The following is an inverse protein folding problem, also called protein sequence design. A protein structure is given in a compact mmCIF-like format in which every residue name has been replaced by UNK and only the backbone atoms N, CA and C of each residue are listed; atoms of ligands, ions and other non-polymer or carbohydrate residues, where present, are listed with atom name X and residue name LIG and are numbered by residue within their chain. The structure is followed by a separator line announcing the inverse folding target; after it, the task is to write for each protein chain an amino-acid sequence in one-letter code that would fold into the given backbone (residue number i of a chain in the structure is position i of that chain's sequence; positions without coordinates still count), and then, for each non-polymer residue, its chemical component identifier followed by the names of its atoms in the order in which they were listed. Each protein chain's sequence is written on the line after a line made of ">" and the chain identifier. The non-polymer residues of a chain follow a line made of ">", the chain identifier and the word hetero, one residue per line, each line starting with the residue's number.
data_IF_521663047887
#
_entry.id   IF_521663047887
#
_cell.length_a   1.000
_cell.length_b   1.000
_cell.length_c   1.000
_cell.angle_alpha   90.00
_cell.angle_beta   90.00
_cell.angle_gamma   90.00
#
_symmetry.space_group_name_H-M   'P 1'
#
loop_
_entity.id
_entity.type
_entity.pdbx_description
1 polymer ?
#
# COMPACT_ATOMS: atom_id res chain seq x y z
N UNK A 1 0.93 8.29 -0.96
CA UNK A 1 1.05 7.06 -0.21
C UNK A 1 -0.22 7.17 0.92
N UNK A 2 0.15 7.90 2.00
CA UNK A 2 -0.85 7.82 2.87
C UNK A 2 -2.27 7.84 2.38
N UNK A 3 -2.67 9.08 1.70
CA UNK A 3 -4.09 9.65 1.20
C UNK A 3 -4.55 8.82 0.17
N UNK A 4 -3.70 7.71 -0.45
CA UNK A 4 -4.65 6.79 -1.40
C UNK A 4 -4.56 5.13 -0.99
N UNK A 5 -4.07 4.96 0.37
CA UNK A 5 -4.35 3.94 1.50
C UNK A 5 -5.45 3.99 1.74
N UNK A 6 -5.70 5.80 2.54
CA UNK A 6 -6.84 6.05 3.29
C UNK A 6 -8.21 5.75 2.33
N UNK A 7 -8.05 6.05 1.08
CA UNK A 7 -8.79 6.08 -0.25
C UNK A 7 -9.96 4.43 -0.22
N UNK A 8 -9.09 3.74 0.35
CA UNK A 8 -9.98 2.62 -0.09
C UNK A 8 -10.40 2.49 0.98
N UNK A 9 -11.02 3.17 1.91
CA UNK A 9 -12.17 2.90 2.83
C UNK A 9 -13.33 2.96 2.24
N UNK A 10 -13.53 3.63 1.28
CA UNK A 10 -14.94 4.07 0.65
C UNK A 10 -15.31 2.44 -0.05
N UNK A 11 -14.76 1.24 -0.41
CA UNK A 11 -15.17 0.28 -0.74
C UNK A 11 -15.36 -0.49 0.34
N UNK A 12 -15.20 -0.35 1.52
CA UNK A 12 -15.35 -1.11 2.62
C UNK A 12 -16.84 -1.36 2.88
N UNK A 13 -17.70 -0.38 2.48
CA UNK A 13 -19.19 -0.22 2.71
C UNK A 13 -19.91 -1.45 2.01
N UNK A 14 -19.83 -1.20 0.03
CA UNK A 14 -20.11 -2.16 -0.31
C UNK A 14 -19.97 -3.25 -0.23
N UNK A 15 -18.54 -3.67 -0.21
CA UNK A 15 -17.78 -4.91 0.48
C UNK A 15 -18.94 -5.84 1.56
N UNK A 16 -18.88 -4.72 2.41
CA UNK A 16 -19.84 -5.32 3.68
C UNK A 16 -21.23 -6.04 3.35
N UNK A 17 -21.77 -5.13 2.28
CA UNK A 17 -23.61 -5.51 1.78
C UNK A 17 -23.24 -6.84 0.79
N UNK A 18 -22.08 -6.76 0.16
CA UNK A 18 -21.91 -8.02 -1.45
C UNK A 18 -21.60 -9.23 -0.99
N UNK A 19 -20.89 -9.09 0.70
CA UNK A 19 -21.06 -10.34 1.47
C UNK A 19 -22.43 -10.89 2.26
N UNK A 20 -23.43 -10.32 2.35
CA UNK A 20 -24.76 -10.88 2.64
C UNK A 20 -25.02 -11.49 1.58
N UNK A 21 -25.17 -10.98 0.50
CA UNK A 21 -25.44 -11.80 -0.93
C UNK A 21 -24.75 -12.79 -1.44
N UNK A 22 -23.71 -12.78 -0.96
CA UNK A 22 -22.73 -13.87 -1.51
C UNK A 22 -22.42 -15.01 -0.68
N UNK A 23 -23.13 -15.10 0.78
CA UNK A 23 -23.63 -16.10 1.84
C UNK A 23 -24.83 -16.46 1.25
N UNK A 24 -25.83 -15.74 0.50
CA UNK A 24 -26.42 -16.30 -0.06
C UNK A 24 -26.67 -17.18 -1.18
N UNK A 25 -25.81 -16.70 -2.03
CA UNK A 25 -25.43 -17.54 -3.85
C UNK A 25 -25.06 -18.55 -3.16
N UNK A 26 -23.56 -18.31 -2.58
CA UNK A 26 -23.02 -19.88 -2.65
C UNK A 26 -23.41 -20.71 -1.70
N UNK A 27 -24.52 -20.27 -0.69
CA UNK A 27 -25.27 -21.40 -0.30
C UNK A 27 -25.99 -22.29 -1.23
N UNK A 28 -27.07 -21.61 -2.13
CA UNK A 28 -27.81 -21.73 -3.08
C UNK A 28 -26.79 -22.97 -4.33
N UNK A 29 -25.48 -22.65 -3.98
CA UNK A 29 -24.30 -22.95 -5.01
C UNK A 29 -24.30 -22.58 -6.29
N UNK A 30 -24.98 -20.93 -6.22
CA UNK A 30 -24.48 -20.44 -7.64
C UNK A 30 -23.03 -20.40 -8.13
N UNK A 31 -22.18 -20.34 -7.51
CA UNK A 31 -20.61 -20.53 -7.37
C UNK A 31 -19.89 -20.54 -6.18
N UNK A 32 -18.43 -20.76 -6.76
CA UNK A 32 -17.23 -20.98 -5.61
C UNK A 32 -17.13 -20.02 -4.80
N UNK A 33 -16.51 -20.02 -3.92
CA UNK A 33 -16.04 -18.49 -2.96
C UNK A 33 -14.63 -18.19 -3.82
N UNK A 34 -13.66 -19.01 -4.57
CA UNK A 34 -12.77 -18.35 -4.91
C UNK A 34 -13.23 -17.41 -6.41
N UNK A 35 -14.07 -18.10 -7.34
CA UNK A 35 -14.64 -17.58 -8.16
C UNK A 35 -15.48 -15.73 -7.89
N UNK A 36 -15.83 -15.93 -6.33
CA UNK A 36 -16.36 -14.78 -5.92
C UNK A 36 -14.97 -13.49 -5.98
N UNK A 37 -14.33 -14.13 -5.11
CA UNK A 37 -12.60 -13.54 -4.70
C UNK A 37 -11.53 -13.03 -5.78
N UNK A 38 -11.93 -13.98 -6.34
CA UNK A 38 -11.04 -13.51 -8.05
C UNK A 38 -11.77 -12.43 -9.15
N UNK A 39 -12.79 -12.80 -9.21
CA UNK A 39 -13.77 -11.40 -9.37
C UNK A 39 -14.00 -10.28 -8.95
N UNK A 40 -14.15 -10.25 -7.75
CA UNK A 40 -13.64 -8.98 -6.62
C UNK A 40 -12.22 -8.30 -7.26
N UNK A 41 -11.35 -8.99 -6.84
CA UNK A 41 -9.63 -8.79 -7.53
C UNK A 41 -9.68 -8.13 -8.68
N UNK A 42 -10.15 -8.74 -9.79
CA UNK A 42 -10.57 -8.24 -11.18
C UNK A 42 -11.33 -7.11 -11.60
N UNK A 43 -12.32 -6.97 -10.98
CA UNK A 43 -13.63 -5.81 -11.31
C UNK A 43 -13.09 -5.01 -10.65
N UNK A 44 -12.75 -4.93 -9.34
CA UNK A 44 -13.49 -3.40 -8.16
C UNK A 44 -11.80 -3.28 -7.99
N UNK A 45 -10.84 -4.04 -7.36
CA UNK A 45 -9.33 -3.68 -7.30
C UNK A 45 -8.94 -3.65 -7.93
N UNK A 46 -8.75 -4.21 -9.17
CA UNK A 46 -7.86 -3.98 -10.18
C UNK A 46 -8.12 -2.59 -11.14
N UNK A 47 -9.55 -2.67 -11.81
CA UNK A 47 -10.05 -1.42 -12.96
C UNK A 47 -10.17 -0.34 -12.17
N UNK A 48 -11.43 -0.04 -11.51
CA UNK A 48 -10.72 0.97 -10.27
C UNK A 48 -10.10 1.97 -9.88
N UNK A 49 -9.37 1.14 -8.97
CA UNK A 49 -8.23 1.41 -8.59
C UNK A 49 -7.05 2.15 -9.46
N UNK A 50 -7.08 1.27 -10.54
CA UNK A 50 -5.99 1.93 -11.49
C UNK A 50 -6.51 2.74 -12.23
N UNK A 51 -7.51 3.15 -12.38
CA UNK A 51 -7.04 4.61 -12.97
C UNK A 51 -7.25 5.86 -12.02
N UNK A 52 -7.94 5.31 -10.73
CA UNK A 52 -7.74 6.33 -9.43
C UNK A 52 -6.33 6.97 -9.37
N UNK A 53 -5.34 5.68 -8.94
CA UNK A 53 -3.84 5.76 -8.98
C UNK A 53 -3.06 6.38 -10.02
N UNK A 54 -3.23 6.16 -11.53
CA UNK A 54 -3.48 6.93 -12.46
C UNK A 54 -3.42 8.28 -12.49
N UNK A 55 -4.72 8.61 -12.41
CA UNK A 55 -5.00 10.34 -12.32
C UNK A 55 -4.26 11.41 -11.24
N UNK A 56 -4.42 10.27 -9.92
CA UNK A 56 -3.62 10.82 -9.01
C UNK A 56 -2.38 11.10 -8.90
N UNK A 57 -2.18 10.24 -9.72
CA UNK A 57 -0.11 10.18 -9.86
C UNK A 57 0.49 11.25 -10.82
N UNK A 58 -0.28 11.55 -12.05
CA UNK A 58 -0.32 12.16 -12.86
C UNK A 58 -0.68 13.87 -11.99
N UNK A 59 -1.24 14.31 -11.23
CA UNK A 59 -1.72 15.25 -10.98
C UNK A 59 -0.59 15.92 -10.07
N UNK A 60 -0.20 14.55 -8.71
CA UNK A 60 0.67 15.08 -7.70
C UNK A 60 2.24 14.97 -8.15
N UNK A 61 2.21 13.76 -8.94
CA UNK A 61 3.86 14.33 -9.79
C UNK A 61 4.14 15.80 -10.40
N UNK A 62 3.02 16.32 -11.23
CA UNK A 62 3.25 17.32 -11.80
C UNK A 62 3.34 18.72 -10.98
N UNK A 63 2.52 18.57 -9.52
CA UNK A 63 2.13 19.68 -9.23
C UNK A 63 3.28 19.77 -8.32
N UNK A 64 3.98 18.84 -7.82
CA UNK A 64 5.54 18.74 -6.41
C UNK A 64 6.58 18.80 -7.55
N UNK A 65 6.61 18.92 -8.27
CA UNK A 65 8.01 19.71 -9.08
C UNK A 65 8.59 18.46 -9.19
N UNK A 66 8.60 17.12 -9.09
CA UNK A 66 9.39 15.63 -8.95
C UNK A 66 10.36 15.95 -10.49
N UNK A 67 11.21 15.03 -10.22
CA UNK A 67 12.42 14.94 -11.57
C UNK A 67 11.62 14.48 -13.02
N UNK A 68 11.56 14.82 -14.06
CA UNK A 68 10.90 14.95 -15.12
C UNK A 68 11.80 13.53 -15.97
N UNK A 69 11.81 12.54 -15.51
CA UNK A 69 12.24 11.71 -16.30
C UNK A 69 10.78 10.39 -15.92
N UNK A 70 10.74 9.42 -16.94
CA UNK A 70 10.01 8.41 -17.43
C UNK A 70 10.30 7.09 -16.54
N UNK A 71 11.16 6.83 -16.28
CA UNK A 71 11.31 5.80 -15.19
C UNK A 71 11.29 6.10 -14.00
N UNK A 72 11.34 7.24 -13.40
CA UNK A 72 10.98 7.41 -11.73
C UNK A 72 9.39 8.04 -11.91
N UNK A 73 8.78 8.43 -13.12
CA UNK A 73 6.86 8.72 -13.03
C UNK A 73 6.25 6.99 -13.09
N UNK A 74 7.14 6.32 -13.55
CA UNK A 74 6.71 4.15 -13.81
C UNK A 74 7.24 4.21 -12.26
N UNK A 75 8.04 4.65 -11.61
CA UNK A 75 8.53 3.91 -10.03
C UNK A 75 7.39 3.84 -9.23
N UNK A 76 6.83 5.77 -9.47
CA UNK A 76 5.80 6.48 -8.70
C UNK A 76 4.44 5.85 -8.85
N UNK A 77 4.32 5.48 -10.03
CA UNK A 77 3.04 5.36 -10.68
C UNK A 77 2.55 4.07 -10.00
N UNK A 78 3.48 2.99 -9.91
CA UNK A 78 3.35 1.52 -9.83
C UNK A 78 3.49 1.41 -8.03
N UNK A 79 4.19 2.07 -7.25
CA UNK A 79 4.08 2.26 -5.85
C UNK A 79 2.63 2.53 -5.46
N UNK A 80 2.33 4.09 -6.18
CA UNK A 80 0.52 4.50 -5.29
C UNK A 80 -0.17 3.27 -6.19
N UNK A 81 0.06 2.98 -7.08
CA UNK A 81 -1.03 1.80 -7.53
C UNK A 81 -0.78 0.19 -6.55
N UNK A 82 0.15 0.05 -6.33
CA UNK A 82 0.00 -0.91 -5.31
C UNK A 82 -0.22 -0.70 -3.92
N UNK A 83 -0.12 0.36 -3.61
CA UNK A 83 -0.26 0.74 -2.15
C UNK A 83 -1.52 0.58 -2.10
N UNK A 84 -2.48 0.65 -3.24
CA UNK A 84 -3.86 1.09 -3.16
C UNK A 84 -4.68 0.10 -3.44
N UNK A 85 -3.92 -1.14 -4.39
CA UNK A 85 -4.09 -2.47 -4.07
C UNK A 85 -4.13 -3.10 -2.44
N UNK A 86 -3.10 -2.74 -1.99
CA UNK A 86 -2.57 -3.05 -0.69
C UNK A 86 -4.28 -2.75 0.57
N UNK A 87 -4.13 -1.40 0.41
CA UNK A 87 -5.01 -0.79 1.10
C UNK A 87 -6.76 -1.75 0.40
N UNK A 88 -6.97 -2.06 -0.27
CA UNK A 88 -8.41 -2.16 -0.96
C UNK A 88 -8.39 -4.02 -0.31
N UNK A 89 -7.05 -4.82 -0.02
CA UNK A 89 -6.89 -6.46 0.41
C UNK A 89 -7.19 -6.33 1.61
N UNK A 90 -6.81 -5.32 2.38
CA UNK A 90 -7.21 -4.97 3.91
C UNK A 90 -8.35 -4.65 4.04
N UNK A 91 -9.06 -4.11 3.37
CA UNK A 91 -10.77 -3.80 3.14
C UNK A 91 -11.60 -4.93 3.41
N UNK A 92 -10.90 -6.34 1.98
CA UNK A 92 -11.60 -7.10 1.73
C UNK A 92 -11.42 -8.10 2.54
N UNK A 93 -10.18 -8.25 3.51
CA UNK A 93 -10.15 -9.20 4.82
C UNK A 93 -11.00 -8.43 6.11
N UNK A 94 -11.09 -7.26 6.25
CA UNK A 94 -11.70 -6.65 7.61
C UNK A 94 -13.69 -7.21 6.88
N UNK A 95 -13.84 -7.07 6.07
CA UNK A 95 -15.29 -6.62 5.26
C UNK A 95 -16.07 -8.34 5.62
N UNK A 96 -14.66 -9.49 5.31
CA UNK A 96 -14.65 -10.78 5.43
C UNK A 96 -15.13 -11.26 6.34
N UNK A 97 -14.69 -10.39 7.88
CA UNK A 97 -14.23 -10.86 8.96
C UNK A 97 -15.59 -10.62 9.38
N UNK A 98 -15.61 -8.97 9.40
CA UNK A 98 -16.61 -7.89 10.12
C UNK A 98 -17.72 -7.78 9.14
N UNK A 99 -19.48 -7.96 10.47
CA UNK A 99 -20.42 -7.72 9.97
C UNK A 99 -20.77 -6.23 9.94
N UNK A 100 -20.56 -5.43 11.14
CA UNK A 100 -20.90 -4.07 11.37
C UNK A 100 -19.92 -3.13 11.00
N UNK A 101 -20.28 -2.14 9.77
CA UNK A 101 -19.29 -1.40 8.83
C UNK A 101 -18.89 -0.72 9.80
N UNK A 102 -19.21 0.08 10.74
CA UNK A 102 -18.86 0.93 11.95
C UNK A 102 -17.64 0.47 12.49
N UNK A 103 -17.58 -0.98 12.88
CA UNK A 103 -16.90 -1.64 13.75
C UNK A 103 -15.51 -1.75 12.51
N UNK A 104 -16.16 -2.52 11.61
CA UNK A 104 -15.40 -2.49 10.04
C UNK A 104 -13.96 -1.63 10.12
N UNK A 105 -14.79 -0.19 10.10
CA UNK A 105 -13.97 1.07 9.78
C UNK A 105 -12.67 1.27 10.85
N UNK A 106 -13.59 1.04 12.20
CA UNK A 106 -12.44 1.29 13.48
C UNK A 106 -11.15 0.63 13.22
N UNK A 107 -11.21 -0.64 12.72
CA UNK A 107 -10.42 -1.89 12.91
C UNK A 107 -9.45 -1.62 11.83
N UNK A 108 -9.95 -1.00 10.21
CA UNK A 108 -8.51 -0.65 9.17
C UNK A 108 -8.03 0.55 9.36
N UNK A 109 -8.98 1.87 10.35
CA UNK A 109 -8.54 3.18 10.12
C UNK A 109 -7.46 2.56 11.43
N UNK A 110 -7.62 1.77 12.44
CA UNK A 110 -6.68 1.54 13.58
C UNK A 110 -5.36 0.99 12.91
N UNK A 111 -5.35 -0.40 12.00
CA UNK A 111 -4.37 -0.77 11.97
C UNK A 111 -3.32 -0.22 10.71
N UNK A 112 -4.15 0.41 9.79
CA UNK A 112 -3.59 1.53 9.01
C UNK A 112 -2.63 2.73 9.65
N UNK A 113 -3.19 3.24 10.85
CA UNK A 113 -2.27 4.33 12.01
C UNK A 113 -1.00 3.10 12.66
N UNK A 114 -1.52 1.83 12.53
CA UNK A 114 -0.38 1.34 13.23
C UNK A 114 0.59 1.31 12.17
N UNK A 115 0.66 0.75 11.25
CA UNK A 115 1.44 0.75 10.32
C UNK A 115 2.20 1.77 9.64
N UNK A 116 1.38 2.88 9.77
CA UNK A 116 1.86 4.16 9.14
C UNK A 116 2.95 4.60 10.16
N UNK A 117 2.78 4.44 11.50
CA UNK A 117 3.63 5.11 12.71
C UNK A 117 4.90 3.89 12.49
N UNK A 118 5.07 2.95 11.81
CA UNK A 118 6.29 2.33 11.68
C UNK A 118 6.82 2.25 10.24
N UNK A 119 6.19 3.33 9.61
CA UNK A 119 7.33 3.47 8.35
C UNK A 119 8.36 3.95 8.04
N UNK A 120 8.38 4.58 9.24
CA UNK A 120 9.90 4.90 9.18
C UNK A 120 10.20 6.97 8.91
N UNK A 121 8.84 6.61 8.53
CA UNK A 121 9.01 8.37 7.81
C UNK A 121 8.72 9.06 9.59
N UNK A 122 7.77 9.12 9.87
CA UNK A 122 7.60 9.77 11.51
C UNK A 122 8.29 9.36 12.40
N UNK A 123 8.89 7.97 12.34
CA UNK A 123 9.80 7.87 13.49
C UNK A 123 10.94 6.91 13.09
N UNK A 124 12.44 7.60 13.01
CA UNK A 124 13.48 7.30 12.85
C UNK A 124 13.69 5.98 13.00
N UNK A 125 14.00 4.59 12.79
CA UNK A 125 13.91 3.15 12.98
C UNK A 125 14.88 2.70 13.91
N UNK A 126 16.16 3.74 13.86
CA UNK A 126 17.19 3.80 15.00
C UNK A 126 16.76 4.07 16.73
N UNK A 127 15.64 4.53 16.37
CA UNK A 127 15.11 4.86 18.00
C UNK A 127 14.10 3.59 18.82
N UNK A 128 13.36 2.48 17.52
CA UNK A 128 12.93 2.01 18.28
C UNK A 128 13.22 0.23 18.91
N UNK A 129 12.82 0.52 19.99
CA UNK A 129 13.23 -0.57 20.66
C UNK A 129 13.24 -1.86 19.95
N UNK A 130 14.53 -2.79 20.24
CA UNK A 130 15.16 -3.92 19.41
C UNK A 130 13.99 -4.34 19.28
N UNK A 131 12.54 -5.11 20.32
CA UNK A 131 11.82 -5.88 20.72
C UNK A 131 10.65 -5.75 19.87
N UNK A 132 10.44 -4.36 19.49
CA UNK A 132 9.35 -3.72 18.24
C UNK A 132 9.85 -3.74 16.74
N UNK A 133 11.15 -4.27 16.30
CA UNK A 133 11.85 -3.81 15.10
C UNK A 133 11.43 -4.72 14.41
N UNK A 134 10.94 -5.73 14.77
CA UNK A 134 9.96 -6.85 13.41
C UNK A 134 9.00 -6.12 12.94
N UNK A 135 7.96 -5.51 13.50
CA UNK A 135 6.41 -4.46 13.29
C UNK A 135 7.13 -3.42 12.17
N UNK A 136 8.16 -3.26 11.96
CA UNK A 136 8.66 -2.58 10.64
C UNK A 136 8.18 -3.31 9.36
N UNK A 137 9.16 -4.97 9.39
CA UNK A 137 8.42 -5.72 8.11
C UNK A 137 6.89 -6.10 7.79
N UNK A 138 6.10 -5.82 8.66
CA UNK A 138 4.51 -5.89 8.28
C UNK A 138 4.00 -4.11 8.02
N UNK A 139 4.82 -3.13 8.18
CA UNK A 139 4.16 -2.05 7.18
C UNK A 139 4.12 -1.82 5.98
N UNK A 140 3.03 -2.13 5.38
CA UNK A 140 3.18 -1.99 3.78
C UNK A 140 3.86 -0.24 3.47
N UNK A 141 3.13 0.44 4.14
CA UNK A 141 4.02 2.14 4.24
C UNK A 141 5.26 2.35 4.37
N UNK A 142 5.94 1.50 5.03
CA UNK A 142 7.95 1.31 5.19
C UNK A 142 8.06 0.98 3.66
N UNK A 143 7.59 0.01 3.13
CA UNK A 143 7.98 -0.56 1.58
C UNK A 143 7.64 0.52 0.70
N UNK A 144 6.69 1.01 0.98
CA UNK A 144 5.57 2.09 -0.52
C UNK A 144 6.54 3.63 -0.22
N UNK A 145 7.15 4.13 1.17
CA UNK A 145 7.95 5.03 1.44
C UNK A 145 9.07 5.17 0.74
N UNK A 146 9.96 3.63 0.85
CA UNK A 146 11.21 3.38 0.82
C UNK A 146 11.23 3.54 -0.96
N UNK A 147 10.42 2.72 -1.72
CA UNK A 147 10.54 2.92 -2.99
C UNK A 147 10.57 4.23 -3.84
N UNK A 148 9.88 5.19 -3.17
CA UNK A 148 9.21 6.56 -3.49
C UNK A 148 10.92 6.99 -3.14
N UNK A 149 11.20 7.50 -1.91
CA UNK A 149 12.65 7.66 -1.51
C UNK A 149 13.80 7.37 -2.34
N UNK A 150 14.05 5.93 -2.36
CA UNK A 150 15.19 5.44 -2.91
C UNK A 150 15.37 6.11 -4.51
N UNK A 151 13.93 5.79 -5.16
CA UNK A 151 13.30 6.16 -6.84
C UNK A 151 13.78 7.58 -7.00
N UNK A 152 13.40 8.88 -5.89
CA UNK A 152 13.77 10.00 -5.99
C UNK A 152 15.18 10.37 -5.84
N UNK A 153 15.65 10.24 -4.72
CA UNK A 153 16.66 10.74 -4.23
C UNK A 153 18.06 9.92 -4.82
N UNK A 154 18.14 8.99 -5.72
CA UNK A 154 19.07 8.47 -5.95
C UNK A 154 20.29 9.04 -7.21
N UNK A 155 20.21 10.11 -7.93
CA UNK A 155 20.17 11.22 -8.28
C UNK A 155 20.19 12.64 -8.37
N UNK A 156 19.96 13.41 -7.34
CA UNK A 156 19.74 14.36 -7.32
C UNK A 156 20.29 15.30 -6.54
N UNK A 157 20.78 15.65 -6.57
CA UNK A 157 21.86 16.90 -5.84
C UNK A 157 21.09 18.23 -5.60
N UNK A 158 21.37 18.69 -4.05
CA UNK A 158 20.58 19.90 -3.71
C UNK A 158 21.65 20.61 -3.59
N UNK A 159 21.87 22.05 -4.64
CA UNK A 159 22.79 22.97 -4.65
C UNK A 159 22.07 24.64 -4.45
N UNK A 160 22.57 25.00 -3.36
CA UNK A 160 22.00 26.67 -3.27
C UNK A 160 22.14 27.21 -4.39
N UNK A 161 21.43 27.94 -5.01
CA UNK A 161 21.70 28.82 -5.77
C UNK A 161 22.80 30.07 -5.19
N UNK A 162 24.24 29.95 -4.56
CA UNK A 162 24.75 31.00 -4.27
C UNK A 162 25.83 31.15 -5.33
N UNK A 163 26.78 32.33 -5.11
CA UNK A 163 27.81 32.17 -5.98
C UNK A 163 29.02 31.22 -5.89
N UNK A 164 29.26 30.33 -5.16
CA UNK A 164 29.79 29.80 -5.48
C UNK A 164 29.71 28.03 -5.72
N UNK A 165 28.29 27.78 -6.11
CA UNK A 165 27.82 26.28 -6.24
C UNK A 165 28.27 25.24 -5.47
N UNK A 166 28.45 25.64 -4.47
CA UNK A 166 28.43 24.38 -3.27
C UNK A 166 26.84 23.62 -3.21
N UNK A 167 27.55 22.50 -3.17
CA UNK A 167 25.67 21.56 -2.63
C UNK A 167 26.30 20.98 -1.92
N UNK A 168 25.61 21.44 -0.37
CA UNK A 168 26.21 21.05 0.78
C UNK A 168 25.73 19.51 1.24
N UNK A 169 24.16 18.83 0.47
CA UNK A 169 23.49 17.88 0.50
C UNK A 169 23.24 17.19 -0.48
N UNK A 170 23.51 15.75 -1.08
CA UNK A 170 23.21 14.89 -2.14
C UNK A 170 22.18 14.10 -1.78
N UNK A 171 21.62 13.67 -2.54
CA UNK A 171 20.25 12.86 -2.49
C UNK A 171 21.11 11.32 -1.74
N UNK A 172 22.18 10.84 -2.29
CA UNK A 172 22.37 9.49 -1.65
C UNK A 172 23.15 10.09 0.15
N UNK A 173 23.33 10.75 0.38
CA UNK A 173 23.60 11.33 2.09
C UNK A 173 22.42 11.48 2.50
N UNK A 174 21.23 11.75 1.93
CA UNK A 174 20.12 11.43 2.78
C UNK A 174 19.45 10.14 2.81
N UNK A 175 20.02 9.32 1.79
CA UNK A 175 19.35 8.02 1.58
C UNK A 175 20.05 7.08 2.77
N UNK A 176 21.79 7.25 3.05
CA UNK A 176 22.56 7.07 4.16
C UNK A 176 21.80 7.36 5.39
N UNK A 177 20.84 8.66 5.44
CA UNK A 177 20.98 8.92 6.67
C UNK A 177 19.47 8.57 7.23
N UNK A 178 18.44 8.25 6.45
CA UNK A 178 17.42 7.46 6.88
C UNK A 178 17.67 5.49 6.69
N UNK A 179 19.29 5.37 6.41
CA UNK A 179 19.38 3.68 6.43
C UNK A 179 19.06 2.86 5.78
N UNK A 180 18.98 3.26 4.25
CA UNK A 180 18.61 2.62 3.25
C UNK A 180 19.56 2.16 2.71
N UNK A 181 19.31 1.27 1.94
CA UNK A 181 20.17 0.18 1.19
C UNK A 181 20.03 0.85 -0.20
N UNK A 182 20.69 1.77 -1.46
CA UNK A 182 20.44 2.08 -2.61
C UNK A 182 22.08 1.61 -3.65
N UNK A 183 22.34 0.93 -3.12
CA UNK A 183 23.75 0.36 -3.80
C UNK A 183 23.06 -0.42 -4.72
N UNK A 184 21.92 -1.23 -5.07
CA UNK A 184 22.00 -2.08 -6.19
C UNK A 184 20.34 -1.72 -6.74
N UNK A 185 20.04 -1.62 -7.72
CA UNK A 185 18.79 -2.39 -8.39
C UNK A 185 17.69 -2.94 -7.64
N UNK A 186 18.35 -4.09 -7.18
CA UNK A 186 17.59 -5.19 -6.66
C UNK A 186 16.95 -4.58 -5.04
N UNK A 187 17.34 -3.48 -4.66
CA UNK A 187 16.85 -3.04 -3.06
C UNK A 187 15.71 -2.30 -3.78
N UNK A 188 15.44 -1.83 -4.40
CA UNK A 188 13.89 -1.47 -5.07
C UNK A 188 13.14 -2.68 -5.46
N UNK A 189 13.48 -3.43 -5.91
CA UNK A 189 12.74 -4.87 -5.99
C UNK A 189 12.60 -5.68 -4.92
N UNK A 190 13.39 -5.32 -4.03
CA UNK A 190 12.99 -6.18 -2.67
C UNK A 190 11.78 -5.61 -1.88
N UNK A 191 11.56 -4.08 -2.48
CA UNK A 191 10.30 -3.31 -1.53
C UNK A 191 9.07 -3.73 -2.15
N UNK A 192 9.35 -3.57 -3.48
CA UNK A 192 8.26 -4.33 -4.50
C UNK A 192 7.85 -5.48 -4.35
N UNK A 193 8.41 -6.59 -4.06
CA UNK A 193 8.41 -7.78 -3.96
C UNK A 193 7.53 -8.16 -2.48
N UNK A 194 7.97 -7.46 -1.58
CA UNK A 194 7.66 -7.26 -0.26
C UNK A 194 6.09 -6.87 -0.26
N UNK A 195 5.58 -5.71 -0.65
CA UNK A 195 5.13 -5.40 -0.63
C UNK A 195 3.88 -6.39 -1.67
N UNK A 196 4.02 -6.73 -2.71
CA UNK A 196 3.29 -7.69 -3.42
C UNK A 196 2.83 -9.18 -2.74
N UNK A 197 3.41 -9.69 -2.41
CA UNK A 197 3.82 -10.84 -1.11
C UNK A 197 3.06 -10.61 0.35
N UNK A 198 3.01 -9.54 0.93
CA UNK A 198 1.70 -8.84 2.04
C UNK A 198 0.09 -8.39 0.85
N UNK A 199 0.45 -8.18 0.04
CA UNK A 199 -0.85 -7.99 -0.55
C UNK A 199 -1.70 -9.26 -1.30
N UNK A 200 -0.81 -9.77 -1.46
CA UNK A 200 -0.93 -11.55 -2.03
C UNK A 200 -1.58 -12.30 -0.28
N UNK A 201 -0.87 -12.31 0.10
CA UNK A 201 -1.09 -12.50 1.87
C UNK A 201 -2.13 -12.00 2.20
N UNK A 202 -2.57 -11.22 2.26
CA UNK A 202 -3.76 -10.53 2.64
C UNK A 202 -5.30 -10.93 2.18
N UNK A 203 -5.10 -11.27 0.74
CA UNK A 203 -6.16 -11.66 -0.48
C UNK A 203 -6.31 -13.14 0.33
N UNK A 204 -5.71 -13.73 0.07
CA UNK A 204 -5.30 -15.41 0.79
C UNK A 204 -6.16 -15.66 2.55
N UNK A 205 -5.80 -14.35 2.98
CA UNK A 205 -6.40 -14.50 4.70
C UNK A 205 -7.75 -14.30 4.08
N UNK A 206 -8.33 -13.75 3.24
CA UNK A 206 -9.68 -13.21 2.92
C UNK A 206 -10.48 -13.91 2.60
N UNK A 207 -9.74 -14.79 1.44
CA UNK A 207 -10.52 -16.19 0.56
C UNK A 207 -10.38 -17.35 1.89
N UNK A 208 -9.49 -17.43 2.89
CA UNK A 208 -9.48 -19.08 3.88
C UNK A 208 -10.59 -17.76 4.46
N UNK A 209 -10.80 -16.82 4.87
CA UNK A 209 -12.00 -16.28 5.85
C UNK A 209 -13.06 -16.63 5.36
N UNK A 210 -13.32 -15.86 3.77
CA UNK A 210 -14.53 -16.22 3.14
C UNK A 210 -15.29 -18.00 3.23
N UNK A 211 -14.28 -18.77 3.25
CA UNK A 211 -14.19 -20.05 3.02
C UNK A 211 -14.92 -20.54 4.61
N UNK A 212 -14.18 -20.10 5.63
CA UNK A 212 -14.49 -20.69 6.69
C UNK A 212 -15.80 -20.36 7.20
N UNK A 213 -16.56 -19.43 7.00
CA UNK A 213 -17.89 -18.89 7.13
C UNK A 213 -19.13 -20.23 6.94
N UNK A 214 -19.04 -20.22 8.12
CA UNK A 214 -21.01 -21.65 8.15
C UNK A 214 -21.92 -20.71 7.28
N UNK A 215 -22.20 -21.48 6.11
CA UNK A 215 -23.74 -20.94 5.69
C UNK A 215 -24.51 -21.86 6.23
N UNK A 216 -25.08 -21.38 7.12
CA UNK A 216 -26.64 -21.76 7.73
C UNK A 216 -27.41 -21.20 6.81
N UNK A 217 -28.57 -22.45 6.39
CA UNK A 217 -29.48 -22.11 5.54
C UNK A 217 -30.59 -20.91 6.19
#
# INVERSE_FOLDING_TARGET
>A
VVTQIFSTLTALEPLIKERALFIHENASGYYRTITFVCAKFLCDILLIRVIVSIIFSLIVYFMTGLERDIGKFGVFLITIFMASLFGSSMCLLVAATVRLFSVAVIIVILNFLIMMLFSGYLIALKSVFSWLSWLQWISAFRFATNMLTMSEFRNIDFCLVNPTNICPLSGPQVLINVGLDYTTNWDLWKNFLGLSIMTVGLLLLAYIQLRRIKKTK
#
